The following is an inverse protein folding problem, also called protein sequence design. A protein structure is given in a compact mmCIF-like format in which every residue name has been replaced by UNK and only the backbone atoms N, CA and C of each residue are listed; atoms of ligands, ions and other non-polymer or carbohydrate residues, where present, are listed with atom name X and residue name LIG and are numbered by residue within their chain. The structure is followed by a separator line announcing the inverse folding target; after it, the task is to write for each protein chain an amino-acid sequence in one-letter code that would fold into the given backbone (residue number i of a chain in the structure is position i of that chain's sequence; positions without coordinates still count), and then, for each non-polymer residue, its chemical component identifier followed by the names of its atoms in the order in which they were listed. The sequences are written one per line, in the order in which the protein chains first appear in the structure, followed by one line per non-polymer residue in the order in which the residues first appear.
data_IF_561351742396
#
_entry.id   IF_561351742396
#
_cell.length_a   1.000
_cell.length_b   1.000
_cell.length_c   1.000
_cell.angle_alpha   90.00
_cell.angle_beta   90.00
_cell.angle_gamma   90.00
#
_symmetry.space_group_name_H-M   'P 1'
#
loop_
_entity.id
_entity.type
_entity.pdbx_description
1 polymer ?
#
# COMPACT_ATOMS: atom_id res chain seq x y z
N UNK A 1 12.25 8.07 9.37
CA UNK A 1 11.76 8.24 7.63
C UNK A 1 10.90 9.02 6.98
N UNK A 2 10.88 9.85 5.84
CA UNK A 2 10.22 10.12 5.37
C UNK A 2 9.91 10.07 3.99
N UNK A 3 9.03 9.92 2.85
CA UNK A 3 8.94 9.51 1.66
C UNK A 3 7.89 10.44 1.40
N UNK A 4 8.23 11.22 0.21
CA UNK A 4 7.47 12.24 -0.77
C UNK A 4 7.55 11.96 -2.26
N UNK A 5 6.53 10.90 -2.21
CA UNK A 5 6.00 11.17 -4.03
C UNK A 5 5.28 12.04 -4.76
N UNK A 6 6.01 12.45 -5.79
CA UNK A 6 5.93 13.52 -6.62
C UNK A 6 5.68 13.27 -7.96
N UNK A 7 5.46 12.11 -8.12
CA UNK A 7 5.36 11.17 -9.18
C UNK A 7 3.25 11.14 -9.39
N UNK A 8 2.76 11.81 -8.86
CA UNK A 8 1.68 11.83 -8.76
C UNK A 8 0.48 13.20 -9.15
N UNK A 9 0.38 13.47 -10.56
CA UNK A 9 -0.43 14.29 -10.72
C UNK A 9 -1.97 14.78 -10.37
N UNK A 10 -2.17 15.86 -9.97
CA UNK A 10 -3.48 16.32 -9.60
C UNK A 10 -4.62 15.94 -10.28
N UNK A 11 -4.79 15.52 -11.12
CA UNK A 11 -6.00 15.33 -12.15
C UNK A 11 -5.08 14.05 -12.79
N UNK A 12 -5.88 12.79 -12.64
CA UNK A 12 -5.64 11.76 -13.20
C UNK A 12 -5.21 10.23 -12.23
N UNK A 13 -5.07 9.43 -13.00
CA UNK A 13 -4.45 8.13 -12.30
C UNK A 13 -2.72 8.50 -12.47
N UNK A 14 -1.65 7.65 -11.51
CA UNK A 14 -0.64 7.57 -11.31
C UNK A 14 -0.20 6.33 -12.17
N UNK A 15 1.30 6.15 -13.08
CA UNK A 15 2.08 5.70 -13.60
C UNK A 15 2.05 4.15 -13.06
N UNK A 16 1.05 2.98 -13.20
CA UNK A 16 1.84 1.79 -11.91
C UNK A 16 2.81 1.47 -11.98
N UNK A 17 3.49 1.62 -12.55
CA UNK A 17 5.14 1.36 -12.33
C UNK A 17 5.37 1.94 -11.25
N UNK A 18 5.65 3.17 -11.50
CA UNK A 18 6.21 4.41 -10.30
C UNK A 18 5.62 4.42 -9.27
N UNK A 19 4.20 3.67 -8.73
CA UNK A 19 3.57 3.45 -7.38
C UNK A 19 4.27 1.74 -7.14
N UNK A 20 4.60 1.18 -8.14
CA UNK A 20 5.29 -0.29 -7.35
C UNK A 20 6.46 -0.09 -6.98
N UNK A 21 6.87 0.83 -7.83
CA UNK A 21 8.51 1.31 -7.41
C UNK A 21 8.76 2.12 -6.02
N UNK A 22 7.74 3.14 -5.65
CA UNK A 22 7.59 3.41 -4.44
C UNK A 22 7.29 2.75 -3.50
N UNK A 23 6.34 1.38 -3.80
CA UNK A 23 6.22 0.59 -2.43
C UNK A 23 7.25 -0.52 -2.36
N UNK A 24 7.94 -0.74 -3.48
CA UNK A 24 9.04 -1.44 -3.37
C UNK A 24 9.94 -0.54 -2.27
N UNK A 25 10.50 0.84 -2.45
CA UNK A 25 11.36 1.91 -2.28
C UNK A 25 10.98 1.44 -0.43
N UNK A 26 9.67 1.72 -0.22
CA UNK A 26 9.51 1.47 1.19
C UNK A 26 9.33 -0.14 2.00
N UNK A 27 9.42 -1.01 1.15
CA UNK A 27 9.48 -2.16 1.83
C UNK A 27 11.06 -2.50 2.15
N UNK A 28 11.37 -2.21 0.81
CA UNK A 28 13.40 -2.74 1.15
C UNK A 28 14.25 -1.93 2.21
N UNK A 29 13.32 -0.94 2.57
CA UNK A 29 14.17 0.14 3.49
C UNK A 29 13.76 -0.55 5.12
N UNK A 30 13.38 -1.59 5.09
CA UNK A 30 13.29 -2.21 6.74
C UNK A 30 14.51 -3.30 6.58
N UNK A 31 15.42 -2.95 6.03
CA UNK A 31 16.57 -4.21 5.48
C UNK A 31 18.03 -3.25 6.08
N UNK A 32 17.91 -2.53 6.24
CA UNK A 32 19.26 -1.47 7.02
C UNK A 32 19.89 -1.84 8.76
N UNK A 33 20.69 -2.67 8.51
CA UNK A 33 22.08 -2.33 9.35
C UNK A 33 21.50 -2.06 11.14
N UNK A 34 20.95 -2.61 11.40
CA UNK A 34 20.40 -2.68 13.50
C UNK A 34 19.84 -4.17 13.79
N UNK A 35 20.64 -4.56 14.47
CA UNK A 35 20.11 -5.87 15.51
C UNK A 35 18.45 -5.40 15.80
N UNK A 36 17.58 -6.28 15.07
CA UNK A 36 16.51 -7.25 15.47
C UNK A 36 15.73 -6.47 15.72
N UNK A 37 14.94 -5.17 14.64
CA UNK A 37 13.74 -4.47 14.04
C UNK A 37 13.20 -5.42 12.80
N UNK A 38 12.28 -6.08 13.47
CA UNK A 38 10.97 -6.84 11.96
C UNK A 38 10.95 -5.98 11.05
N UNK A 39 10.93 -6.52 9.84
CA UNK A 39 10.66 -5.78 8.49
C UNK A 39 9.21 -4.70 8.76
N UNK A 40 9.99 -3.27 9.32
CA UNK A 40 8.77 -1.79 9.42
C UNK A 40 7.30 -2.66 8.85
N UNK A 41 7.08 -2.72 7.65
CA UNK A 41 5.73 -3.56 7.12
C UNK A 41 5.34 -4.40 8.38
N UNK A 42 5.58 -5.39 8.85
CA UNK A 42 4.76 -6.67 9.78
C UNK A 42 4.87 -6.33 10.75
N UNK A 43 5.24 -5.11 11.71
CA UNK A 43 5.49 -4.91 12.99
C UNK A 43 3.94 -3.92 13.34
N UNK A 44 3.12 -4.56 14.06
CA UNK A 44 2.23 -3.84 14.32
C UNK A 44 2.17 -2.76 15.47
N UNK A 45 3.21 -2.52 16.16
CA UNK A 45 3.86 -1.85 17.10
C UNK A 45 4.21 0.02 16.46
N UNK A 46 4.22 -0.69 14.55
CA UNK A 46 5.00 0.63 13.87
C UNK A 46 4.64 1.02 12.89
N UNK A 47 3.31 1.37 12.95
CA UNK A 47 2.94 1.45 11.72
C UNK A 47 2.98 3.08 10.92
N UNK A 48 2.88 2.46 9.33
CA UNK A 48 3.30 3.49 8.47
C UNK A 48 2.37 4.78 8.30
N UNK A 49 2.54 6.39 8.45
CA UNK A 49 2.07 7.05 7.92
C UNK A 49 1.56 7.24 7.04
N UNK A 50 0.43 6.85 6.43
CA UNK A 50 -0.02 7.46 4.45
C UNK A 50 -0.85 8.53 4.60
N UNK A 51 -0.29 9.82 3.47
CA UNK A 51 -1.06 10.88 3.44
C UNK A 51 -1.18 11.36 2.15
N UNK A 52 -1.86 12.14 2.33
CA UNK A 52 -2.10 12.74 0.60
C UNK A 52 -2.96 14.13 0.92
N UNK A 53 -3.78 14.89 0.09
CA UNK A 53 -4.81 16.25 0.66
C UNK A 53 -5.65 15.30 1.53
N UNK A 54 -6.65 15.27 0.96
CA UNK A 54 -8.02 14.34 1.90
C UNK A 54 -7.22 13.63 3.03
N UNK A 55 -6.35 12.79 2.02
CA UNK A 55 -6.24 11.31 3.13
C UNK A 55 -7.04 10.20 3.02
N UNK A 56 -7.62 10.41 1.42
CA UNK A 56 -8.84 9.19 0.93
C UNK A 56 -9.00 8.69 -0.15
N UNK A 57 -8.28 9.41 -1.39
CA UNK A 57 -7.98 9.37 -2.54
C UNK A 57 -6.86 8.20 -2.76
N UNK A 58 -5.55 9.16 -3.03
CA UNK A 58 -4.32 8.75 -3.40
C UNK A 58 -3.73 7.84 -2.55
N UNK A 59 -4.42 8.01 -1.05
CA UNK A 59 -3.62 7.32 0.38
C UNK A 59 -4.28 5.98 0.29
N UNK A 60 -5.60 5.88 -0.08
CA UNK A 60 -6.39 4.96 -0.46
C UNK A 60 -6.07 3.79 -1.22
N UNK A 61 -5.65 4.16 -2.25
CA UNK A 61 -4.98 3.37 -3.22
C UNK A 61 -3.58 3.15 -3.19
N UNK A 62 -3.22 3.77 -2.65
CA UNK A 62 -1.38 3.09 -1.87
C UNK A 62 -1.79 2.03 -1.47
N UNK A 63 -2.61 2.01 0.03
CA UNK A 63 -3.07 1.25 0.67
C UNK A 63 -3.81 0.02 0.26
N UNK A 64 -4.72 0.37 -0.74
CA UNK A 64 -5.27 -1.43 -1.84
C UNK A 64 -4.04 -1.82 -2.11
N UNK A 65 -3.18 -1.25 -3.46
CA UNK A 65 -2.28 -1.44 -3.86
C UNK A 65 -0.93 -2.38 -3.39
N UNK A 66 -0.74 -1.85 -1.90
CA UNK A 66 0.35 -2.50 -0.60
C UNK A 66 -0.29 -3.67 -0.21
N UNK A 67 -2.09 -3.91 -0.06
CA UNK A 67 -2.48 -4.68 0.77
C UNK A 67 -2.43 -5.91 -0.96
N UNK A 68 -2.73 -5.59 -1.64
CA UNK A 68 -2.93 -6.78 -2.31
C UNK A 68 -1.30 -7.48 -3.47
N UNK A 69 -0.55 -6.45 -2.69
CA UNK A 69 0.89 -6.99 -3.07
C UNK A 69 1.48 -7.97 -2.17
N UNK A 70 0.87 -7.31 -1.06
CA UNK A 70 0.79 -8.51 0.38
C UNK A 70 0.32 -9.63 0.51
N UNK A 71 -1.03 -9.73 -0.26
CA UNK A 71 -1.73 -10.94 -0.63
C UNK A 71 -1.14 -12.00 -1.62
N UNK A 72 -0.73 -11.17 -2.34
CA UNK A 72 0.05 -12.14 -3.52
C UNK A 72 1.77 -12.72 -3.47
N UNK A 73 2.20 -12.05 -2.24
CA UNK A 73 3.69 -12.59 -1.97
C UNK A 73 3.15 -13.56 -0.54
N UNK A 74 2.17 -14.41 -0.92
CA UNK A 74 1.60 -15.40 -0.30
C UNK A 74 2.66 -17.08 -0.85
N UNK A 75 2.78 -18.02 -0.08
CA UNK A 75 3.12 -18.83 -0.68
C UNK A 75 2.16 -19.50 -1.91
N UNK A 76 3.26 -19.99 -2.93
CA UNK A 76 2.70 -20.60 -4.50
C UNK A 76 1.50 -21.36 -4.55
N UNK A 77 1.42 -22.02 -3.63
CA UNK A 77 0.10 -23.00 -3.36
C UNK A 77 -1.45 -22.61 -2.92
N UNK A 78 -0.85 -21.79 -2.20
CA UNK A 78 -2.23 -20.64 -1.92
C UNK A 78 -2.64 -20.07 -3.25
N UNK A 79 -2.02 -19.46 -4.05
CA UNK A 79 -2.21 -18.20 -4.94
C UNK A 79 -3.11 -18.96 -6.01
N UNK A 80 -2.72 -20.48 -6.16
CA UNK A 80 -3.71 -20.98 -7.73
C UNK A 80 -4.95 -21.17 -7.10
N UNK A 81 -5.72 -20.86 -5.59
CA UNK A 81 -6.43 -21.10 -5.49
C UNK A 81 -7.40 -19.67 -4.63
N UNK A 82 -6.65 -18.58 -4.63
CA UNK A 82 -6.65 -16.90 -4.38
C UNK A 82 -7.29 -16.46 -5.58
N UNK A 83 -8.47 -16.13 -4.83
CA UNK A 83 -9.63 -14.88 -5.44
C UNK A 83 -9.27 -13.67 -5.10
N UNK A 84 -8.83 -12.99 -5.65
CA UNK A 84 -8.88 -11.74 -5.33
C UNK A 84 -9.99 -10.55 -6.12
N UNK A 85 -11.07 -10.17 -5.13
CA UNK A 85 -11.75 -8.95 -5.13
C UNK A 85 -10.90 -7.56 -4.66
N UNK A 86 -10.80 -7.10 -5.77
CA UNK A 86 -10.14 -5.44 -5.26
C UNK A 86 -11.96 -4.62 -4.40
N UNK A 87 -12.86 -5.07 -5.32
CA UNK A 87 -13.67 -4.20 -4.44
C UNK A 87 -14.37 -4.55 -2.99
N UNK A 88 -13.70 -6.16 -2.49
CA UNK A 88 -14.00 -6.10 -1.14
C UNK A 88 -12.78 -5.43 -0.28
N UNK A 89 -11.69 -5.89 -1.07
CA UNK A 89 -10.60 -4.77 -0.21
C UNK A 89 -10.57 -3.33 -0.16
N UNK A 90 -11.86 -2.71 -1.21
CA UNK A 90 -12.17 -1.26 -1.13
C UNK A 90 -12.78 -0.84 -0.18
N UNK A 91 -13.69 -1.73 -0.29
CA UNK A 91 -14.95 -1.82 1.02
C UNK A 91 -14.41 -1.89 1.88
N UNK A 92 -13.39 -2.94 2.59
CA UNK A 92 -13.11 -2.93 3.63
C UNK A 92 -12.24 -1.70 4.32
N UNK A 93 -11.05 -1.43 3.36
CA UNK A 93 -10.79 0.25 3.73
C UNK A 93 -11.90 1.30 4.16
N UNK A 94 -13.03 1.06 3.09
CA UNK A 94 -14.33 2.43 3.07
C UNK A 94 -14.66 2.24 4.61
N UNK A 95 -14.45 0.75 5.69
CA UNK A 95 -14.87 0.78 6.84
C UNK A 95 -14.20 1.30 8.03
N UNK A 96 -13.00 1.37 7.82
CA UNK A 96 -11.90 1.66 8.44
C UNK A 96 -12.49 3.53 8.36
N UNK A 97 -11.91 3.92 7.05
CA UNK A 97 -11.79 5.24 6.37
C UNK A 97 -12.83 5.87 5.35
N UNK A 98 -13.50 6.52 5.84
CA UNK A 98 -15.14 6.61 4.59
C UNK A 98 -13.97 7.13 3.42
N UNK A 99 -14.20 7.45 2.36
CA UNK A 99 -13.93 7.36 1.10
C UNK A 99 -12.72 6.73 0.67
N UNK A 100 -12.23 6.40 0.74
CA UNK A 100 -10.72 5.33 0.78
C UNK A 100 -10.93 5.29 -0.54
N UNK A 101 -10.40 5.52 -1.67
CA UNK A 101 -10.05 5.08 -3.01
C UNK A 101 -11.07 5.69 -4.16
N UNK A 102 -10.52 7.28 -4.02
CA UNK A 102 -11.33 8.26 -4.86
C UNK A 102 -11.15 8.39 -6.23
N UNK A 103 -12.09 8.22 -7.49
CA UNK A 103 -12.61 8.44 -8.79
C UNK A 103 -13.63 7.94 -9.19
N UNK A 104 -13.92 8.01 -10.24
CA UNK A 104 -15.29 7.53 -10.89
C UNK A 104 -14.60 6.31 -11.40
#
# INVERSE_FOLDING_TARGET
MHYYFTGWADFGAVEPTKLLDLIETINNHGHGHGHGHSRIRNDPLTPIVVHCSAGVGRTGTYIAVDTIIRLLDRPCNELRTMKLDIMSIVYELRKDRIGMVQSD
#
